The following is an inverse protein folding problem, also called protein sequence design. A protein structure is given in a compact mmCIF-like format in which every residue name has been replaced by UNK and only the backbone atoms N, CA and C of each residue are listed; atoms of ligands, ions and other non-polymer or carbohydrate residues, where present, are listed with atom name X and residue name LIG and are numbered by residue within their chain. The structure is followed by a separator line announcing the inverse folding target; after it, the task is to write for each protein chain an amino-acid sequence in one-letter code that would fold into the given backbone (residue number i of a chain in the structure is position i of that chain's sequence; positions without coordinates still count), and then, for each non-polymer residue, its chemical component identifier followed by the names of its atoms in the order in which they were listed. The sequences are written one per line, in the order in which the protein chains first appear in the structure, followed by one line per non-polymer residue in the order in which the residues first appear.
data_IF_734873166619
#
_entry.id   IF_734873166619
#
_cell.length_a   1.000
_cell.length_b   1.000
_cell.length_c   1.000
_cell.angle_alpha   90.00
_cell.angle_beta   90.00
_cell.angle_gamma   90.00
#
_symmetry.space_group_name_H-M   'P 1'
#
loop_
_entity.id
_entity.type
_entity.pdbx_description
1 polymer ?
#
# COMPACT_ATOMS: atom_id res chain seq x y z
N UNK A 1 -18.74 32.86 -52.14
CA UNK A 1 -17.59 33.28 -52.49
C UNK A 1 -16.39 33.88 -51.57
N UNK A 2 -15.72 33.86 -50.75
CA UNK A 2 -15.26 35.12 -49.95
C UNK A 2 -15.55 35.68 -49.01
N UNK A 3 -15.48 35.80 -47.42
CA UNK A 3 -16.14 36.43 -46.71
C UNK A 3 -14.86 37.12 -46.39
N UNK A 4 -15.09 38.40 -45.66
CA UNK A 4 -13.49 39.12 -45.07
C UNK A 4 -13.87 39.52 -43.47
N UNK A 5 -13.10 40.03 -43.35
CA UNK A 5 -13.21 40.18 -41.92
C UNK A 5 -13.00 39.51 -40.51
N UNK A 6 -12.19 39.13 -39.22
CA UNK A 6 -11.94 39.74 -38.08
C UNK A 6 -10.43 39.36 -37.07
N UNK A 7 -10.00 40.47 -37.91
CA UNK A 7 -8.82 40.20 -36.56
C UNK A 7 -8.80 40.96 -35.90
N UNK A 8 -9.77 40.23 -35.22
CA UNK A 8 -10.06 40.89 -33.30
C UNK A 8 -9.79 39.69 -32.44
N UNK A 9 -9.99 38.51 -32.96
CA UNK A 9 -9.83 37.68 -31.72
C UNK A 9 -8.37 36.85 -31.44
N UNK A 10 -7.54 37.36 -31.37
CA UNK A 10 -6.16 37.34 -31.09
C UNK A 10 -5.58 38.42 -29.57
N UNK A 11 -6.16 39.50 -29.52
CA UNK A 11 -5.03 40.47 -28.98
C UNK A 11 -6.27 39.31 -27.10
N UNK A 12 -7.90 39.25 -27.54
CA UNK A 12 -8.14 39.19 -26.43
C UNK A 12 -7.77 37.40 -25.79
N UNK A 13 -6.77 36.79 -26.73
CA UNK A 13 -6.07 35.34 -25.71
C UNK A 13 -5.22 35.39 -25.25
N UNK A 14 -4.13 36.50 -25.74
CA UNK A 14 -3.12 36.85 -24.96
C UNK A 14 -3.03 37.55 -23.64
N UNK A 15 -4.02 38.46 -23.43
CA UNK A 15 -4.85 38.86 -21.88
C UNK A 15 -4.84 37.86 -21.32
N UNK A 16 -5.64 36.81 -21.87
CA UNK A 16 -6.16 35.60 -20.50
C UNK A 16 -5.35 34.57 -20.41
N UNK A 17 -4.01 34.36 -21.34
CA UNK A 17 -2.90 33.57 -21.17
C UNK A 17 -1.65 34.03 -19.96
N UNK A 18 -1.95 35.11 -19.50
CA UNK A 18 -1.23 35.75 -18.17
C UNK A 18 -1.63 35.32 -17.12
N UNK A 19 -3.12 35.36 -16.88
CA UNK A 19 -3.69 35.56 -15.84
C UNK A 19 -3.62 33.49 -15.01
N UNK A 20 -3.32 32.92 -15.62
CA UNK A 20 -2.99 31.39 -15.72
C UNK A 20 -1.75 31.08 -15.37
N UNK A 21 -0.56 32.05 -15.31
CA UNK A 21 0.83 31.55 -15.06
C UNK A 21 0.62 31.99 -13.23
N UNK A 22 -0.29 32.59 -12.68
CA UNK A 22 -0.32 33.32 -11.13
C UNK A 22 -0.47 32.34 -10.26
N UNK A 23 -1.23 31.37 -10.65
CA UNK A 23 -1.27 30.53 -9.36
C UNK A 23 -0.18 29.22 -9.67
N UNK A 24 0.59 29.68 -9.34
CA UNK A 24 1.99 29.02 -9.15
C UNK A 24 2.57 29.42 -7.38
N UNK A 25 2.10 29.02 -6.36
CA UNK A 25 2.24 29.06 -5.08
C UNK A 25 0.99 29.30 -3.89
N UNK A 26 0.68 27.65 -3.79
CA UNK A 26 0.38 27.59 -2.71
C UNK A 26 0.16 26.14 -1.79
N UNK A 27 1.51 25.92 -1.06
CA UNK A 27 1.66 24.92 -0.32
C UNK A 27 1.80 23.53 -0.66
N UNK A 28 3.11 22.95 -0.95
CA UNK A 28 3.61 21.71 -0.62
C UNK A 28 3.22 21.44 0.77
N UNK A 29 2.10 21.23 1.32
CA UNK A 29 1.52 20.38 2.70
C UNK A 29 2.39 18.63 2.63
N UNK A 30 3.63 19.18 2.90
CA UNK A 30 4.51 17.60 3.68
C UNK A 30 3.89 17.25 4.73
N UNK A 31 2.71 16.89 5.01
CA UNK A 31 1.91 15.74 5.84
C UNK A 31 3.08 15.23 6.14
N UNK A 32 4.16 15.49 7.00
CA UNK A 32 4.80 14.52 8.01
C UNK A 32 4.09 14.40 9.12
N UNK A 33 2.69 13.42 8.78
CA UNK A 33 2.15 13.10 10.02
C UNK A 33 2.91 11.69 10.54
N UNK A 34 3.71 11.75 11.44
CA UNK A 34 3.86 11.30 12.19
C UNK A 34 3.29 10.55 13.12
N UNK A 35 2.25 10.14 12.39
CA UNK A 35 0.95 9.17 13.89
C UNK A 35 1.91 8.25 14.13
N UNK A 36 2.49 8.11 15.61
CA UNK A 36 2.62 7.28 16.16
C UNK A 36 1.15 6.61 16.92
N UNK A 37 0.74 5.95 15.26
CA UNK A 37 -0.71 5.21 15.56
C UNK A 37 -0.34 4.06 16.62
N UNK A 38 -0.83 4.14 17.94
CA UNK A 38 -0.95 3.27 19.08
C UNK A 38 -2.49 2.59 18.88
N UNK A 39 -2.11 1.87 17.61
CA UNK A 39 -3.35 1.06 17.31
C UNK A 39 -3.22 -0.58 17.79
N UNK A 40 -3.45 -1.41 17.67
CA UNK A 40 -3.59 -3.02 18.82
C UNK A 40 -2.13 -2.98 18.24
N UNK A 41 -1.23 -3.82 19.31
CA UNK A 41 -0.33 -4.41 18.72
C UNK A 41 0.24 -4.88 17.54
N UNK A 42 0.37 -4.95 16.49
CA UNK A 42 0.87 -5.41 15.44
C UNK A 42 1.94 -6.35 15.26
N UNK A 43 2.65 -5.93 16.05
CA UNK A 43 4.01 -7.07 16.07
C UNK A 43 4.08 -7.76 17.59
N UNK A 44 4.04 -9.23 17.47
CA UNK A 44 3.77 -10.16 18.18
C UNK A 44 5.62 -10.85 18.27
N UNK A 45 5.94 -10.56 19.72
CA UNK A 45 7.62 -11.65 19.55
C UNK A 45 7.01 -13.37 20.09
N UNK A 46 7.09 -14.36 19.36
CA UNK A 46 7.20 -15.73 19.85
C UNK A 46 8.57 -15.71 18.97
N UNK A 47 9.29 -17.31 20.51
CA UNK A 47 10.35 -17.91 20.30
C UNK A 47 9.93 -19.46 19.04
N UNK A 48 8.49 -19.39 18.76
CA UNK A 48 8.16 -20.03 17.93
C UNK A 48 8.68 -19.88 16.40
N UNK A 49 8.99 -20.55 15.33
CA UNK A 49 8.85 -20.77 14.17
C UNK A 49 7.52 -21.48 13.88
N UNK A 50 7.37 -20.96 12.97
CA UNK A 50 6.10 -21.31 12.43
C UNK A 50 6.05 -21.39 11.03
N UNK A 51 5.24 -22.70 10.24
CA UNK A 51 5.93 -23.11 8.97
C UNK A 51 4.47 -22.94 7.82
N UNK A 52 4.47 -23.00 6.82
CA UNK A 52 3.37 -22.78 5.91
C UNK A 52 2.37 -24.24 5.95
N UNK A 53 2.70 -25.31 6.52
CA UNK A 53 2.41 -26.61 6.53
C UNK A 53 1.42 -26.40 8.08
N UNK A 54 1.82 -25.81 8.69
CA UNK A 54 1.24 -25.64 10.47
C UNK A 54 0.38 -24.48 9.99
N UNK A 55 0.05 -23.57 9.51
CA UNK A 55 -0.94 -22.71 8.83
C UNK A 55 -1.87 -23.08 8.20
N UNK A 56 -1.49 -24.22 6.93
CA UNK A 56 -2.48 -24.90 6.54
C UNK A 56 -3.09 -25.92 7.47
N UNK A 57 -2.70 -26.50 8.58
CA UNK A 57 -3.17 -27.22 9.99
C UNK A 57 -4.24 -26.84 10.54
N UNK A 58 -3.97 -25.17 10.48
CA UNK A 58 -4.92 -24.40 11.19
C UNK A 58 -6.54 -24.27 10.73
N UNK A 59 -6.11 -24.57 9.23
CA UNK A 59 -7.56 -24.63 8.64
C UNK A 59 -7.56 -23.07 7.28
N UNK A 60 -6.30 -22.75 7.52
CA UNK A 60 -5.86 -21.70 6.13
C UNK A 60 -5.34 -22.63 4.54
N UNK A 61 -6.40 -21.93 3.63
CA UNK A 61 -5.91 -22.40 2.37
C UNK A 61 -5.16 -21.15 1.90
N UNK A 62 -3.74 -22.17 1.19
CA UNK A 62 -2.91 -21.52 0.01
C UNK A 62 -3.41 -21.38 -1.09
N UNK A 63 -3.51 -20.28 -1.51
CA UNK A 63 -3.92 -19.87 -3.11
C UNK A 63 -3.26 -19.43 -4.22
N UNK A 64 -1.73 -19.21 -3.64
CA UNK A 64 -0.55 -18.71 -4.49
C UNK A 64 0.72 -19.06 -3.76
N UNK A 65 1.74 -19.36 -4.28
CA UNK A 65 3.26 -19.21 -3.93
C UNK A 65 3.49 -17.50 -4.42
N UNK A 66 4.40 -16.68 -3.96
CA UNK A 66 4.61 -15.79 -4.49
C UNK A 66 6.52 -15.75 -4.43
N UNK A 67 6.81 -14.84 -5.68
CA UNK A 67 8.53 -14.99 -5.88
C UNK A 67 8.51 -13.81 -4.86
N UNK A 68 9.80 -14.38 -4.54
CA UNK A 68 10.91 -13.57 -3.38
C UNK A 68 11.92 -12.57 -3.69
N UNK A 69 11.54 -12.84 -4.89
CA UNK A 69 13.14 -12.03 -5.65
C UNK A 69 12.88 -10.32 -5.29
N UNK A 70 11.68 -9.79 -5.19
CA UNK A 70 11.35 -8.52 -4.57
C UNK A 70 11.02 -8.44 -3.51
N UNK A 71 11.73 -9.36 -2.69
CA UNK A 71 11.44 -9.29 -1.02
C UNK A 71 12.54 -9.48 -0.14
N UNK A 72 13.14 -8.26 -0.05
CA UNK A 72 14.24 -7.81 0.66
C UNK A 72 14.58 -9.20 2.08
N UNK A 73 15.65 -10.04 1.99
CA UNK A 73 15.79 -11.14 3.56
C UNK A 73 14.44 -12.01 3.59
N UNK A 74 13.57 -11.92 2.34
CA UNK A 74 12.51 -12.66 2.07
C UNK A 74 13.11 -14.68 2.33
N UNK A 75 12.64 -15.14 2.57
CA UNK A 75 12.65 -16.98 2.50
C UNK A 75 11.35 -17.34 1.76
N UNK A 76 10.30 -16.55 1.80
CA UNK A 76 9.01 -17.76 1.24
C UNK A 76 8.18 -16.28 1.35
N UNK A 77 7.12 -16.58 0.56
CA UNK A 77 5.89 -15.93 0.80
C UNK A 77 4.86 -16.42 -0.38
N UNK A 78 3.48 -16.39 0.67
CA UNK A 78 2.26 -17.22 0.47
C UNK A 78 0.84 -16.07 0.35
N UNK A 79 0.04 -16.36 -0.76
CA UNK A 79 -1.46 -15.58 -0.02
C UNK A 79 -1.98 -17.14 0.03
N UNK A 80 -2.62 -16.77 1.53
CA UNK A 80 -3.79 -17.78 1.91
C UNK A 80 -4.86 -16.80 1.99
N UNK A 81 -6.11 -17.85 2.07
CA UNK A 81 -7.54 -17.69 2.36
C UNK A 81 -7.78 -18.27 4.40
N UNK A 82 -8.24 -16.98 4.97
CA UNK A 82 -8.26 -17.94 6.66
C UNK A 82 -9.30 -16.98 7.05
N UNK A 83 -9.93 -17.54 8.55
CA UNK A 83 -10.91 -17.03 8.60
C UNK A 83 -11.73 -18.03 9.43
N UNK A 84 -12.11 -17.63 10.61
CA UNK A 84 -12.56 -18.27 11.85
C UNK A 84 -13.81 -18.88 11.31
N UNK A 85 -14.76 -17.91 11.01
CA UNK A 85 -16.36 -18.13 10.12
C UNK A 85 -16.11 -18.84 9.12
N UNK A 86 -16.63 -19.64 8.29
CA UNK A 86 -16.15 -20.29 7.26
C UNK A 86 -17.07 -19.61 6.08
N UNK A 87 -17.89 -18.89 6.11
CA UNK A 87 -18.62 -17.47 5.65
C UNK A 87 -18.12 -16.35 5.36
N UNK A 88 -17.14 -16.25 6.40
CA UNK A 88 -16.24 -14.85 6.33
C UNK A 88 -14.76 -15.15 6.58
N UNK A 89 -14.10 -15.05 5.06
CA UNK A 89 -12.97 -15.31 5.29
C UNK A 89 -12.18 -14.47 4.38
N UNK A 90 -10.51 -13.63 5.04
CA UNK A 90 -9.73 -12.83 4.50
C UNK A 90 -8.69 -13.16 3.68
N UNK A 91 -8.60 -12.60 2.45
CA UNK A 91 -6.71 -12.96 2.08
C UNK A 91 -6.29 -12.45 3.10
N UNK A 92 -4.92 -13.39 2.84
CA UNK A 92 -3.56 -12.87 3.77
C UNK A 92 -2.48 -13.11 2.60
N UNK A 93 -1.51 -12.30 2.86
CA UNK A 93 -0.10 -12.75 2.85
C UNK A 93 0.04 -12.91 4.00
N UNK A 94 1.19 -13.52 3.59
CA UNK A 94 2.47 -14.20 4.77
C UNK A 94 3.20 -14.40 3.73
N UNK A 95 4.65 -13.30 4.88
CA UNK A 95 6.22 -13.74 4.69
C UNK A 95 6.90 -14.27 5.47
N UNK A 96 7.87 -14.95 4.69
CA UNK A 96 8.66 -15.55 6.21
C UNK A 96 10.08 -15.67 5.85
N UNK A 97 10.61 -14.85 6.72
CA UNK A 97 12.11 -14.19 7.49
C UNK A 97 12.72 -15.28 7.93
N UNK A 98 14.11 -15.41 8.03
CA UNK A 98 15.17 -16.20 8.84
C UNK A 98 14.89 -15.82 9.99
N UNK A 99 14.76 -14.47 10.72
CA UNK A 99 14.54 -14.34 11.91
C UNK A 99 13.42 -13.37 12.50
N UNK A 100 13.00 -13.28 13.39
CA UNK A 100 12.42 -11.87 13.88
C UNK A 100 12.38 -10.58 13.69
N UNK A 101 13.66 -10.46 13.93
CA UNK A 101 14.88 -9.24 14.08
C UNK A 101 14.51 -8.70 12.20
N UNK A 102 14.65 -9.75 11.14
CA UNK A 102 14.53 -9.21 9.64
C UNK A 102 13.29 -9.01 9.46
N UNK A 103 12.15 -10.20 9.73
CA UNK A 103 10.82 -10.08 9.75
C UNK A 103 10.12 -8.33 9.80
N UNK A 104 10.86 -7.54 11.51
CA UNK A 104 10.57 -6.39 11.63
C UNK A 104 10.88 -5.51 10.84
N UNK A 105 12.72 -5.50 10.87
CA UNK A 105 13.91 -4.44 10.03
C UNK A 105 13.29 -4.35 8.06
N UNK A 106 13.01 -5.42 7.95
CA UNK A 106 12.90 -5.81 6.34
C UNK A 106 11.46 -5.73 5.73
N UNK A 107 10.55 -6.43 6.48
CA UNK A 107 9.01 -6.87 6.11
C UNK A 107 8.30 -5.89 6.34
N UNK A 108 8.17 -5.46 7.48
CA UNK A 108 7.22 -4.17 8.19
C UNK A 108 6.73 -3.58 7.30
N UNK A 109 7.50 -2.69 7.04
CA UNK A 109 7.52 -1.17 6.08
C UNK A 109 7.23 -1.58 4.79
N UNK A 110 7.43 -3.19 3.88
CA UNK A 110 6.97 -3.80 2.97
C UNK A 110 5.20 -4.09 3.31
N UNK A 111 5.02 -4.32 4.64
CA UNK A 111 3.56 -4.73 5.24
C UNK A 111 2.85 -3.60 5.02
N UNK A 112 3.28 -2.43 5.96
CA UNK A 112 2.49 -1.62 5.94
C UNK A 112 1.99 -0.46 4.09
N UNK A 113 3.10 -1.09 3.64
CA UNK A 113 2.93 -0.22 2.00
C UNK A 113 2.16 -1.31 1.36
N UNK A 114 1.77 -2.60 1.71
CA UNK A 114 0.84 -3.56 0.92
C UNK A 114 -0.69 -3.35 1.32
N UNK A 115 -0.94 -3.05 2.95
CA UNK A 115 -2.23 -2.90 2.87
C UNK A 115 -2.59 -1.66 3.14
N UNK A 116 -1.69 -0.61 2.79
CA UNK A 116 -1.76 1.14 2.26
C UNK A 116 -2.94 1.38 3.89
N UNK A 117 -3.47 2.85 3.60
CA UNK A 117 -4.55 3.61 4.25
C UNK A 117 -5.50 2.55 5.19
N UNK A 118 -5.72 1.83 5.09
CA UNK A 118 -6.93 1.22 5.16
C UNK A 118 -6.82 0.24 6.32
N UNK A 119 -6.64 -0.14 7.18
CA UNK A 119 -6.23 -0.70 8.25
C UNK A 119 -7.56 -1.06 8.68
N UNK A 120 -8.34 -2.53 7.86
CA UNK A 120 -9.73 -2.74 8.90
C UNK A 120 -9.47 -3.87 10.36
N UNK A 121 -9.66 -3.03 11.01
CA UNK A 121 -9.33 -4.28 12.51
C UNK A 121 -10.30 -5.37 11.90
N UNK A 122 -9.77 -6.62 12.29
CA UNK A 122 -10.88 -7.41 12.53
C UNK A 122 -11.35 -7.27 14.05
N UNK A 123 -12.99 -7.37 14.14
CA UNK A 123 -14.13 -7.27 14.86
C UNK A 123 -13.82 -8.29 16.24
#
# INVERSE_FOLDING_TARGET
MKITVFCDRYLRRLFWSCILMAVFTSAVACGSGDSSDDGPVQIFASDTNYTVDEIKAIGAKTSRQYSVENLPDGVDAWKILWGINPNNKHDYEIRFYPSHDLAVSSGKAMAIEAIGANIEYPE
#
